data_IF_315454288307
#
_entry.id   IF_315454288307
#
_cell.length_a   1.000
_cell.length_b   1.000
_cell.length_c   1.000
_cell.angle_alpha   90.00
_cell.angle_beta   90.00
_cell.angle_gamma   90.00
#
_symmetry.space_group_name_H-M   'P 1'
#
loop_
_entity.id
_entity.type
_entity.pdbx_description
1 polymer ?
#
# COMPACT_ATOMS: atom_id res chain seq x y z
N UNK A 1 -6.13 -3.00 4.81
CA UNK A 1 -5.02 -2.60 4.63
C UNK A 1 -3.98 -3.41 5.81
N UNK A 2 -2.83 -2.88 5.47
CA UNK A 2 -1.89 -3.59 6.82
C UNK A 2 -2.07 -2.60 7.85
N UNK A 3 -1.71 -3.95 9.09
CA UNK A 3 -2.02 -3.74 10.42
C UNK A 3 -1.67 -2.35 10.72
N UNK A 4 -0.52 -1.98 10.56
CA UNK A 4 0.38 -0.83 10.61
C UNK A 4 -0.37 0.13 10.61
N UNK A 5 -0.96 0.43 9.47
CA UNK A 5 -1.94 1.20 8.90
C UNK A 5 -3.00 2.28 9.61
N UNK A 6 -3.51 1.25 10.73
CA UNK A 6 -4.60 2.05 11.38
C UNK A 6 -5.46 2.38 11.28
N UNK A 7 -6.11 1.42 9.82
CA UNK A 7 -7.22 1.79 9.83
C UNK A 7 -7.11 3.17 8.12
N UNK A 8 -5.82 3.93 8.04
CA UNK A 8 -5.67 5.01 7.21
C UNK A 8 -5.41 4.67 5.97
N UNK A 9 -5.95 5.40 4.92
CA UNK A 9 -5.48 4.86 3.35
C UNK A 9 -4.48 5.82 2.94
N UNK A 10 -3.90 7.01 3.65
CA UNK A 10 -2.99 7.65 3.35
C UNK A 10 -1.74 7.01 3.16
N UNK A 11 -0.97 7.16 2.16
CA UNK A 11 0.24 6.46 1.98
C UNK A 11 0.11 5.11 1.35
N UNK A 12 -1.38 4.48 1.58
CA UNK A 12 -1.42 2.72 1.41
C UNK A 12 -1.82 2.80 0.29
N UNK A 13 -2.68 3.86 -1.00
CA UNK A 13 -2.94 3.80 -2.01
C UNK A 13 -1.46 3.61 -3.24
N UNK A 14 -1.41 2.62 -3.86
CA UNK A 14 -0.38 2.46 -4.94
C UNK A 14 -0.48 3.12 -6.23
N UNK A 15 0.60 4.34 -6.12
CA UNK A 15 0.41 5.22 -7.49
C UNK A 15 0.70 4.05 -8.67
N UNK A 16 -0.21 3.86 -9.87
CA UNK A 16 0.11 2.92 -10.87
C UNK A 16 -1.05 3.35 -11.59
N UNK A 17 -1.36 2.59 -13.50
CA UNK A 17 -2.32 2.94 -14.53
C UNK A 17 -3.66 1.93 -13.97
N UNK A 18 -4.82 3.02 -13.31
CA UNK A 18 -5.58 1.50 -13.37
C UNK A 18 -6.50 1.53 -14.23
N UNK A 19 -7.07 0.22 -15.26
CA UNK A 19 -7.98 0.25 -16.00
C UNK A 19 -9.52 0.54 -15.54
N UNK A 20 -10.18 1.30 -15.63
CA UNK A 20 -11.63 1.93 -15.31
C UNK A 20 -12.01 1.52 -16.29
N UNK A 21 -13.29 0.59 -16.70
CA UNK A 21 -14.78 -0.10 -16.86
C UNK A 21 -16.01 0.48 -16.48
N UNK A 22 -17.00 0.51 -16.65
CA UNK A 22 -18.43 0.76 -16.78
C UNK A 22 -18.80 0.11 -15.97
N UNK A 23 -18.33 -1.34 -15.21
CA UNK A 23 -18.42 -2.02 -13.99
C UNK A 23 -17.95 -1.39 -12.93
N UNK A 24 -16.80 -0.76 -12.81
CA UNK A 24 -15.49 -0.39 -12.07
C UNK A 24 -16.30 0.86 -11.50
N UNK A 25 -16.57 0.58 -9.94
CA UNK A 25 -16.88 1.04 -8.57
C UNK A 25 -15.64 2.23 -8.04
N UNK A 26 -15.73 2.64 -6.98
CA UNK A 26 -15.28 3.53 -6.60
C UNK A 26 -14.23 2.72 -5.55
N UNK A 27 -14.61 1.59 -4.80
CA UNK A 27 -14.44 0.71 -3.71
C UNK A 27 -13.85 -0.57 -4.37
N UNK A 28 -14.38 -0.83 -5.43
CA UNK A 28 -13.27 -1.89 -6.54
C UNK A 28 -11.96 -1.36 -7.04
N UNK A 29 -11.91 0.26 -6.81
CA UNK A 29 -10.58 1.17 -7.64
C UNK A 29 -9.54 0.94 -6.07
N UNK A 30 -10.08 1.92 -5.23
CA UNK A 30 -9.44 1.78 -3.51
C UNK A 30 -8.82 0.34 -3.37
N UNK A 31 -10.13 -0.07 -3.55
CA UNK A 31 -9.65 -1.93 -3.41
C UNK A 31 -8.19 -2.33 -4.09
N UNK A 32 -8.10 -1.83 -5.45
CA UNK A 32 -7.30 -2.43 -6.51
C UNK A 32 -6.28 -1.73 -5.83
N UNK A 33 -6.03 -0.46 -5.55
CA UNK A 33 -5.12 0.70 -5.24
C UNK A 33 -4.03 -0.29 -3.97
N UNK A 34 -4.93 -0.83 -2.61
CA UNK A 34 -4.34 -1.21 -1.49
C UNK A 34 -3.93 -2.40 -1.88
N UNK A 35 -4.69 -3.40 -2.89
CA UNK A 35 -3.85 -4.43 -3.11
C UNK A 35 -2.61 -4.60 -3.63
N UNK A 36 -2.89 -4.03 -4.73
CA UNK A 36 -1.65 -3.05 -5.67
C UNK A 36 -0.12 -3.22 -3.96
N UNK A 37 -0.38 -2.12 -3.34
CA UNK A 37 0.55 -1.80 -2.59
C UNK A 37 0.97 -2.94 -1.62
N UNK A 38 0.00 -3.99 -1.16
CA UNK A 38 0.57 -5.20 -0.42
C UNK A 38 1.43 -5.79 -1.41
N UNK A 39 1.62 -5.83 -2.89
CA UNK A 39 2.07 -6.99 -3.44
C UNK A 39 3.50 -5.77 -3.73
N UNK A 40 3.01 -4.70 -3.53
CA UNK A 40 4.59 -4.12 -3.33
C UNK A 40 5.51 -4.23 -2.38
N UNK A 41 4.62 -3.84 -1.46
CA UNK A 41 5.22 -4.48 0.26
C UNK A 41 5.98 -5.84 0.08
N UNK A 42 5.54 -6.58 -0.01
CA UNK A 42 5.68 -7.72 -0.26
C UNK A 42 6.94 -8.29 -1.27
N UNK A 43 6.73 -7.82 -2.12
CA UNK A 43 8.22 -7.85 -3.21
C UNK A 43 9.16 -7.47 -2.73
N UNK A 44 9.05 -6.13 -1.86
CA UNK A 44 10.08 -5.47 -1.38
C UNK A 44 10.68 -5.93 -0.17
N UNK A 45 9.89 -6.88 0.59
CA UNK A 45 10.37 -7.51 2.35
C UNK A 45 10.37 -5.62 2.97
N UNK A 46 9.21 -4.92 2.76
CA UNK A 46 9.68 -3.18 3.03
C UNK A 46 9.44 -3.60 4.97
N UNK A 47 8.74 -4.41 5.60
CA UNK A 47 8.77 -4.70 7.09
C UNK A 47 9.97 -5.18 7.25
N UNK A 48 10.68 -6.77 6.42
CA UNK A 48 11.87 -7.09 7.25
C UNK A 48 13.07 -5.94 6.75
N UNK A 49 12.77 -5.03 5.58
CA UNK A 49 13.95 -3.88 5.23
C UNK A 49 13.90 -2.86 6.16
N UNK A 50 12.64 -2.32 6.46
CA UNK A 50 12.50 -1.39 7.91
C UNK A 50 13.08 -1.88 8.83
N UNK A 51 12.73 -3.13 9.56
CA UNK A 51 13.15 -3.19 11.09
C UNK A 51 14.60 -3.68 10.51
N UNK A 52 15.43 -4.06 9.93
CA UNK A 52 16.72 -4.35 9.61
C UNK A 52 17.60 -3.19 9.39
N UNK A 53 16.91 -1.97 8.90
CA UNK A 53 17.42 -0.41 9.10
C UNK A 53 16.83 0.09 10.77
N UNK A 54 16.12 -0.56 11.19
CA UNK A 54 15.58 0.45 12.57
C UNK A 54 14.85 1.27 12.40
N UNK A 55 14.15 1.27 11.74
CA UNK A 55 12.53 2.01 11.19
C UNK A 55 10.99 1.38 11.09
N UNK A 56 10.41 2.22 11.62
CA UNK A 56 8.70 1.22 11.52
C UNK A 56 8.50 0.70 9.94
N UNK A 57 8.12 -0.33 9.44
CA UNK A 57 6.95 -0.03 8.28
C UNK A 57 6.57 1.28 8.07
N UNK A 58 5.44 1.83 9.07
CA UNK A 58 5.12 2.95 8.69
C UNK A 58 5.98 4.36 8.50
N UNK A 59 6.99 4.51 8.94
CA UNK A 59 7.98 5.17 8.95
C UNK A 59 8.23 5.79 7.38
N UNK A 60 8.81 4.81 7.28
CA UNK A 60 8.95 3.71 5.56
C UNK A 60 8.15 3.98 4.45
N UNK A 61 7.23 4.01 4.33
CA UNK A 61 5.93 4.95 3.93
C UNK A 61 5.68 6.08 3.98
N UNK A 62 5.99 6.78 4.77
CA UNK A 62 5.70 8.11 5.33
C UNK A 62 6.94 8.73 4.42
N UNK A 63 8.13 8.53 4.50
CA UNK A 63 8.76 9.16 3.99
C UNK A 63 9.33 8.98 2.15
N UNK A 64 8.26 8.18 1.78
CA UNK A 64 8.50 7.91 0.48
C UNK A 64 8.12 8.54 -0.75
#
# INVERSE_FOLDING_TARGET
LPDYAGGEPEGFLFPATYPVRSETTAESLLQSMADRFRAAEEELDLVGRAERLGFTPMEVVTMA
#
